data_IF_143451869868
#
_entry.id   IF_143451869868
#
_cell.length_a   1.000
_cell.length_b   1.000
_cell.length_c   1.000
_cell.angle_alpha   90.00
_cell.angle_beta   90.00
_cell.angle_gamma   90.00
#
_symmetry.space_group_name_H-M   'P 1'
#
loop_
_entity.id
_entity.type
_entity.pdbx_description
1 polymer ?
#
# COMPACT_ATOMS: atom_id res chain seq x y z
N UNK A 1 13.48 -19.21 -2.17
CA UNK A 1 12.30 -20.56 -2.79
C UNK A 1 12.26 -21.70 -4.08
N UNK A 2 13.37 -21.21 -5.17
CA UNK A 2 13.73 -22.22 -6.02
C UNK A 2 14.35 -23.13 -5.92
N UNK A 3 15.25 -22.79 -4.89
CA UNK A 3 16.27 -23.87 -4.25
C UNK A 3 16.19 -25.41 -4.08
N UNK A 4 14.69 -25.31 -3.32
CA UNK A 4 14.21 -26.20 -1.86
C UNK A 4 13.41 -27.16 -2.97
N UNK A 5 12.60 -26.83 -3.95
CA UNK A 5 11.60 -27.60 -4.08
C UNK A 5 12.47 -28.14 -5.44
N UNK A 6 13.68 -27.95 -6.22
CA UNK A 6 14.44 -28.41 -6.93
C UNK A 6 15.25 -29.71 -6.06
N UNK A 7 15.78 -29.18 -4.73
CA UNK A 7 15.84 -30.13 -3.88
C UNK A 7 15.52 -32.00 -3.33
N UNK A 8 14.24 -31.13 -2.73
CA UNK A 8 13.66 -31.91 -2.53
C UNK A 8 12.36 -32.67 -3.35
N UNK A 9 11.87 -32.54 -4.24
CA UNK A 9 10.84 -32.98 -5.04
C UNK A 9 11.68 -32.98 -6.62
N UNK A 10 12.46 -32.54 -6.86
CA UNK A 10 13.02 -32.65 -8.52
C UNK A 10 12.38 -31.85 -9.22
N UNK A 11 11.42 -31.18 -9.00
CA UNK A 11 10.94 -30.58 -10.22
C UNK A 11 11.65 -28.87 -10.04
N UNK A 12 11.71 -28.26 -11.31
CA UNK A 12 12.45 -27.56 -11.77
C UNK A 12 11.13 -26.17 -12.54
N UNK A 13 10.55 -25.64 -11.75
CA UNK A 13 9.71 -24.40 -11.90
C UNK A 13 10.73 -23.15 -13.08
N UNK A 14 10.91 -23.27 -14.25
CA UNK A 14 11.18 -22.28 -14.89
C UNK A 14 10.33 -21.07 -14.53
N UNK A 15 10.96 -19.41 -14.57
CA UNK A 15 10.51 -18.68 -14.23
C UNK A 15 9.63 -18.27 -14.97
N UNK A 16 9.05 -18.52 -16.58
CA UNK A 16 8.08 -18.36 -17.30
C UNK A 16 6.61 -19.37 -16.79
N UNK A 17 6.90 -20.62 -16.03
CA UNK A 17 5.73 -21.58 -16.20
C UNK A 17 4.88 -20.82 -14.80
N UNK A 18 5.64 -20.70 -14.20
CA UNK A 18 4.76 -20.16 -12.76
C UNK A 18 3.83 -19.01 -14.03
N UNK A 19 4.20 -17.92 -14.48
CA UNK A 19 3.73 -16.50 -15.20
C UNK A 19 2.49 -17.46 -16.30
N UNK A 20 2.87 -18.63 -16.83
CA UNK A 20 1.87 -19.04 -18.00
C UNK A 20 0.84 -19.82 -17.21
N UNK A 21 1.16 -20.32 -15.72
CA UNK A 21 -0.21 -21.12 -14.88
C UNK A 21 -0.52 -20.19 -14.56
N UNK A 22 -0.18 -18.83 -14.15
CA UNK A 22 -1.62 -17.61 -13.53
C UNK A 22 -2.11 -17.58 -14.67
N UNK A 23 -1.80 -16.89 -15.90
CA UNK A 23 -2.41 -16.84 -16.77
C UNK A 23 -3.82 -18.00 -17.19
N UNK A 24 -3.32 -18.74 -17.58
CA UNK A 24 -4.25 -20.14 -17.55
C UNK A 24 -5.36 -20.59 -16.68
N UNK A 25 -4.81 -20.04 -15.28
CA UNK A 25 -5.75 -20.02 -14.48
C UNK A 25 -6.78 -19.11 -13.93
N UNK A 26 -6.13 -17.93 -14.90
CA UNK A 26 -6.92 -16.39 -14.82
C UNK A 26 -6.52 -16.18 -13.49
N UNK A 27 -5.78 -16.60 -12.41
CA UNK A 27 -5.05 -16.04 -11.04
C UNK A 27 -5.01 -14.86 -10.93
N UNK A 28 -5.72 -13.74 -10.20
CA UNK A 28 -5.03 -12.42 -10.23
C UNK A 28 -3.42 -12.73 -9.82
N UNK A 29 -2.63 -12.26 -10.53
CA UNK A 29 -1.11 -12.15 -10.41
C UNK A 29 -0.91 -10.69 -9.37
N UNK A 30 -0.12 -10.68 -8.11
CA UNK A 30 -0.17 -9.28 -7.39
C UNK A 30 0.49 -8.10 -8.51
N UNK A 31 1.05 -8.38 -9.51
CA UNK A 31 1.60 -7.66 -10.55
C UNK A 31 0.55 -6.72 -11.29
N UNK A 32 -0.69 -7.68 -11.81
CA UNK A 32 -1.55 -6.57 -12.09
C UNK A 32 -2.35 -6.02 -11.87
N UNK A 33 -2.47 -4.63 -12.29
CA UNK A 33 -2.29 -3.49 -11.66
C UNK A 33 -4.24 -3.75 -12.18
N UNK A 34 -5.11 -3.16 -11.33
CA UNK A 34 -6.64 -3.01 -11.24
C UNK A 34 -6.66 -2.33 -12.30
N UNK A 35 -8.02 -2.33 -13.56
CA UNK A 35 -8.54 -1.48 -14.03
C UNK A 35 -8.49 0.32 -13.58
N UNK A 36 -8.37 1.26 -14.33
CA UNK A 36 -8.06 2.61 -13.61
C UNK A 36 -9.96 2.95 -13.01
N UNK A 37 -10.61 2.53 -13.39
CA UNK A 37 -12.31 3.06 -13.56
C UNK A 37 -12.90 1.78 -12.27
N UNK A 38 -12.46 0.74 -12.13
CA UNK A 38 -12.59 0.00 -10.74
C UNK A 38 -11.74 0.28 -9.54
N UNK A 39 -10.82 0.67 -9.90
CA UNK A 39 -9.64 1.66 -8.91
C UNK A 39 -10.26 3.19 -8.37
N UNK A 40 -11.43 3.87 -9.19
CA UNK A 40 -11.46 4.85 -9.15
C UNK A 40 -12.80 4.68 -8.29
N UNK A 41 -13.80 3.81 -8.43
CA UNK A 41 -14.91 3.28 -7.73
C UNK A 41 -14.90 2.77 -6.48
N UNK A 42 -13.84 1.97 -6.54
CA UNK A 42 -13.49 1.95 -4.99
C UNK A 42 -12.98 2.60 -3.73
N UNK A 43 -12.39 3.87 -4.32
CA UNK A 43 -11.76 4.85 -3.96
C UNK A 43 -12.70 6.00 -3.44
N UNK A 44 -13.55 5.87 -4.01
CA UNK A 44 -14.81 6.94 -4.31
C UNK A 44 -15.91 6.57 -2.90
N UNK A 45 -16.38 5.09 -3.41
CA UNK A 45 -17.03 4.09 -2.07
C UNK A 45 -16.40 4.45 -0.72
N UNK A 46 -15.12 3.98 -0.79
CA UNK A 46 -14.44 4.25 0.52
C UNK A 46 -13.83 5.55 1.07
N UNK A 47 -13.52 6.89 0.17
CA UNK A 47 -14.01 8.44 0.43
C UNK A 47 -15.34 8.52 1.01
N UNK A 48 -16.49 8.19 0.56
CA UNK A 48 -17.92 8.48 0.73
C UNK A 48 -17.96 7.59 2.29
N UNK A 49 -17.41 6.21 2.57
CA UNK A 49 -18.05 5.50 3.34
C UNK A 49 -17.06 5.86 4.52
N UNK A 50 -16.14 6.68 4.65
CA UNK A 50 -15.03 7.23 5.74
C UNK A 50 -15.62 8.43 6.70
N UNK A 51 -16.53 8.98 5.61
CA UNK A 51 -16.89 10.33 5.50
C UNK A 51 -16.43 11.36 5.98
N UNK A 52 -15.04 11.32 5.59
CA UNK A 52 -13.99 12.05 6.17
C UNK A 52 -12.82 12.17 4.61
N UNK A 53 -13.56 13.46 4.16
CA UNK A 53 -12.33 13.78 3.10
C UNK A 53 -11.18 14.20 3.36
N UNK A 54 -10.59 14.56 4.82
CA UNK A 54 -9.18 14.75 5.79
C UNK A 54 -8.67 13.21 5.62
N UNK A 55 -8.86 12.47 5.83
CA UNK A 55 -8.47 11.08 5.34
C UNK A 55 -7.98 10.93 4.44
N UNK A 56 -5.82 10.66 4.67
CA UNK A 56 -5.26 10.67 3.33
C UNK A 56 -5.04 9.36 2.72
N UNK A 57 -4.90 9.19 1.34
CA UNK A 57 -4.78 8.32 0.61
C UNK A 57 -3.71 7.02 1.47
N UNK A 58 -3.09 7.23 2.43
CA UNK A 58 -2.61 5.68 3.25
C UNK A 58 -3.86 5.50 3.96
N UNK A 59 -4.79 5.92 4.22
CA UNK A 59 -5.53 5.70 5.08
C UNK A 59 -6.62 4.66 4.16
N UNK A 60 -6.67 5.31 3.30
CA UNK A 60 -7.86 4.70 1.97
C UNK A 60 -7.60 3.14 1.92
N UNK A 61 -5.92 3.42 1.48
CA UNK A 61 -5.12 2.19 1.04
C UNK A 61 -5.27 0.97 2.15
N UNK A 62 -4.97 1.23 3.14
CA UNK A 62 -5.26 0.43 4.56
C UNK A 62 -6.30 -0.13 4.67
N UNK A 63 -7.42 0.77 4.52
CA UNK A 63 -9.28 0.17 4.41
C UNK A 63 -9.42 -0.96 3.36
N UNK A 64 -8.74 -0.75 1.95
CA UNK A 64 -8.83 -1.50 0.61
C UNK A 64 -7.64 -2.77 1.10
N UNK A 65 -6.80 -3.01 1.57
CA UNK A 65 -6.08 -3.74 1.55
C UNK A 65 -6.71 -4.95 2.73
N UNK A 66 -7.34 -4.38 4.14
CA UNK A 66 -8.25 -4.78 5.06
C UNK A 66 -9.12 -5.68 4.28
N UNK A 67 -9.79 -5.33 3.03
CA UNK A 67 -10.59 -6.03 2.68
C UNK A 67 -10.40 -6.95 1.46
N UNK A 68 -8.87 -6.87 1.49
CA UNK A 68 -8.07 -8.05 0.53
C UNK A 68 -7.81 -7.71 -0.88
N UNK A 69 -8.35 -6.00 -1.30
CA UNK A 69 -8.11 -5.38 -2.03
C UNK A 69 -6.25 -4.58 -1.94
N UNK A 70 -5.34 -5.00 -2.63
CA UNK A 70 -4.54 -4.17 -2.83
C UNK A 70 -3.77 -3.26 -3.86
N UNK A 71 -3.81 -2.01 -3.43
CA UNK A 71 -3.75 -1.71 -4.45
C UNK A 71 -2.73 -0.51 -4.34
N UNK A 72 -1.97 0.47 -5.35
CA UNK A 72 -0.30 0.95 -5.26
C UNK A 72 -0.91 2.11 -4.48
N UNK A 73 -0.29 2.59 -3.51
CA UNK A 73 -0.53 4.05 -2.66
C UNK A 73 -0.06 5.51 -3.98
N UNK A 74 0.51 5.48 -5.08
CA UNK A 74 0.25 6.33 -6.21
C UNK A 74 -1.17 6.10 -7.02
N UNK A 75 -1.71 4.97 -6.76
CA UNK A 75 -2.56 4.73 -7.90
C UNK A 75 -3.67 5.21 -7.31
N UNK A 76 -4.13 5.18 -5.95
CA UNK A 76 -4.99 5.42 -4.61
C UNK A 76 -4.55 7.35 -4.41
N UNK A 77 -3.81 7.40 -4.98
CA UNK A 77 -3.43 8.98 -4.61
C UNK A 77 -4.08 9.65 -5.63
N UNK A 78 -3.64 9.03 -6.71
CA UNK A 78 -4.25 9.88 -7.92
C UNK A 78 -5.29 9.80 -8.28
N UNK A 79 -6.69 8.62 -8.01
CA UNK A 79 -8.01 8.54 -7.90
C UNK A 79 -8.20 9.61 -6.77
N UNK A 80 -7.69 9.94 -5.94
CA UNK A 80 -7.94 10.37 -4.61
C UNK A 80 -8.13 11.96 -5.17
N UNK A 81 -6.92 12.18 -5.65
CA UNK A 81 -7.80 13.71 -5.87
C UNK A 81 -7.82 13.95 -7.03
N UNK A 82 -8.51 13.33 -8.04
CA UNK A 82 -9.28 13.28 -9.30
C UNK A 82 -10.91 13.35 -8.42
N UNK A 83 -11.09 12.65 -7.73
CA UNK A 83 -12.23 12.47 -6.77
C UNK A 83 -12.80 13.68 -6.26
N UNK A 84 -11.40 13.76 -4.98
CA UNK A 84 -11.92 15.17 -4.22
C UNK A 84 -9.92 15.95 -4.04
N UNK A 85 -10.13 16.79 -5.11
CA UNK A 85 -9.50 17.58 -5.38
C UNK A 85 -8.98 18.84 -4.18
N UNK A 86 -9.80 18.85 -3.07
CA UNK A 86 -9.77 19.77 -1.75
C UNK A 86 -9.30 18.45 -0.87
N UNK A 87 -9.67 17.38 -0.63
CA UNK A 87 -9.11 16.87 0.61
C UNK A 87 -7.54 16.98 1.01
N UNK A 88 -6.61 17.41 -0.09
CA UNK A 88 -5.47 17.33 0.57
C UNK A 88 -5.74 18.74 1.35
N UNK A 89 -6.41 19.86 0.96
CA UNK A 89 -6.24 21.16 1.68
C UNK A 89 -7.15 20.96 3.08
N UNK A 90 -8.12 20.08 3.39
CA UNK A 90 -8.86 19.62 4.29
C UNK A 90 -8.03 18.56 5.52
N UNK A 91 -6.56 18.41 5.07
CA UNK A 91 -6.10 17.46 5.88
C UNK A 91 -5.53 18.79 7.17
N UNK A 92 -5.75 18.65 8.33
CA UNK A 92 -4.93 18.91 9.56
C UNK A 92 -3.56 18.43 9.25
N UNK A 93 -2.99 19.11 9.05
CA UNK A 93 -1.16 18.44 9.45
C UNK A 93 -1.22 18.05 10.69
N UNK A 94 -0.89 17.31 11.76
CA UNK A 94 -0.06 17.00 12.50
C UNK A 94 0.38 17.64 13.01
N UNK A 95 0.55 19.25 14.04
CA UNK A 95 2.01 20.07 13.96
C UNK A 95 2.88 18.80 14.97
N UNK A 96 4.21 18.99 13.76
CA UNK A 96 5.02 18.58 14.26
C UNK A 96 5.44 18.85 15.72
N UNK A 97 5.58 18.18 16.42
CA UNK A 97 5.67 18.44 18.09
C UNK A 97 7.27 19.50 18.23
N UNK A 98 7.35 20.60 18.67
CA UNK A 98 8.33 20.83 18.69
C UNK A 98 9.84 20.49 18.72
N UNK A 99 10.59 20.22 18.28
CA UNK A 99 12.51 19.38 18.70
C UNK A 99 12.75 19.65 19.84
N UNK A 100 12.00 18.90 20.87
CA UNK A 100 12.76 19.11 22.63
C UNK A 100 14.34 18.47 22.21
N UNK A 101 14.92 18.99 22.12
CA UNK A 101 16.72 18.59 21.94
C UNK A 101 16.96 17.72 23.43
N UNK A 102 16.77 16.45 23.32
CA UNK A 102 17.43 15.60 24.59
C UNK A 102 18.81 15.60 25.00
N UNK A 103 18.46 16.29 26.22
CA UNK A 103 19.83 17.07 27.13
C UNK A 103 19.92 15.53 28.00
N UNK A 104 20.39 14.57 27.84
CA UNK A 104 20.93 12.79 28.34
C UNK A 104 21.95 12.89 27.86
N UNK A 105 22.89 13.70 28.09
CA UNK A 105 24.23 13.13 27.56
C UNK A 105 24.90 12.97 29.25
N UNK A 106 24.94 11.49 29.57
CA UNK A 106 25.60 11.23 31.02
C UNK A 106 26.86 11.49 30.51
N UNK A 107 27.52 11.77 31.44
CA UNK A 107 29.10 12.11 31.47
C UNK A 107 29.70 10.95 31.43
N UNK A 108 30.62 10.45 30.82
CA UNK A 108 31.60 9.07 31.10
C UNK A 108 31.98 9.58 32.35
N UNK A 109 32.25 8.27 32.72
CA UNK A 109 32.62 8.34 34.21
C UNK A 109 34.34 8.77 34.27
N UNK A 110 34.54 9.32 35.35
CA UNK A 110 36.11 9.93 35.50
C UNK A 110 37.14 9.08 35.94
N UNK A 111 37.98 8.12 35.46
CA UNK A 111 39.01 7.62 35.72
C UNK A 111 40.33 8.60 36.90
#
# INVERSE_FOLDING_TARGET
MGKRLESDLGYSIKRTCLAKLQRRLQIPSTRRRLPKEMVRDLVEDKIVALQDSSKGAETIRKSLAEEGIKIPRSDVRNCAREVDPLGHARRKRARRAPYTPSNSATPPPAN
#
